data_IF_128156982765
#
_entry.id   IF_128156982765
#
_cell.length_a   1.000
_cell.length_b   1.000
_cell.length_c   1.000
_cell.angle_alpha   90.00
_cell.angle_beta   90.00
_cell.angle_gamma   90.00
#
_symmetry.space_group_name_H-M   'P 1'
#
loop_
_entity.id
_entity.type
_entity.pdbx_description
1 polymer ?
#
# COMPACT_ATOMS: atom_id res chain seq x y z
N UNK A 1 19.61 3.07 8.66
CA UNK A 1 18.39 3.95 8.59
C UNK A 1 17.23 3.33 8.71
N UNK A 2 16.28 3.11 9.44
CA UNK A 2 15.08 1.78 8.84
C UNK A 2 14.40 2.92 7.67
N UNK A 3 13.97 2.01 6.81
CA UNK A 3 13.42 2.49 5.25
C UNK A 3 11.72 2.57 5.43
N UNK A 4 11.49 3.65 6.20
CA UNK A 4 10.34 4.30 6.09
C UNK A 4 9.03 3.59 5.09
N UNK A 5 8.29 2.87 5.82
CA UNK A 5 7.03 2.07 4.98
C UNK A 5 6.29 2.64 3.80
N UNK A 6 6.40 4.02 4.39
CA UNK A 6 5.28 4.65 3.40
C UNK A 6 6.17 5.53 1.94
N UNK A 7 7.50 5.39 2.28
CA UNK A 7 8.35 6.01 1.38
C UNK A 7 8.42 4.68 0.09
N UNK A 8 8.66 3.85 1.11
CA UNK A 8 8.56 2.34 0.01
C UNK A 8 7.34 1.92 -0.81
N UNK A 9 5.96 2.40 -0.20
CA UNK A 9 4.91 1.79 -1.23
C UNK A 9 4.87 3.50 -2.21
N UNK A 10 5.13 4.33 -1.65
CA UNK A 10 5.06 5.52 -2.96
C UNK A 10 5.44 5.39 -4.27
N UNK A 11 6.05 4.04 -4.55
CA UNK A 11 6.93 3.60 -5.86
C UNK A 11 5.23 2.61 -6.26
N UNK A 12 5.00 3.02 -7.26
CA UNK A 12 3.88 1.90 -8.18
C UNK A 12 4.18 0.15 -8.46
N UNK A 13 5.55 0.47 -8.64
CA UNK A 13 6.03 -0.70 -9.29
C UNK A 13 6.46 -2.12 -7.83
N UNK A 14 7.05 -1.39 -6.74
CA UNK A 14 6.34 -2.31 -5.59
C UNK A 14 5.63 -2.12 -4.76
N UNK A 15 4.34 -1.49 -4.77
CA UNK A 15 3.33 -2.11 -4.64
C UNK A 15 2.19 -2.76 -5.64
N UNK A 16 2.22 -2.97 -6.83
CA UNK A 16 2.54 -4.05 -7.99
C UNK A 16 3.01 -5.56 -7.74
N UNK A 17 4.24 -5.18 -7.38
CA UNK A 17 5.18 -6.52 -6.77
C UNK A 17 4.25 -7.49 -5.33
N UNK A 18 3.78 -6.53 -4.21
CA UNK A 18 3.38 -6.70 -3.11
C UNK A 18 2.19 -7.25 -3.55
N UNK A 19 1.20 -7.00 -4.38
CA UNK A 19 0.05 -7.77 -4.98
C UNK A 19 0.30 -8.56 -5.79
N UNK A 20 1.26 -9.27 -6.49
CA UNK A 20 1.74 -10.38 -7.06
C UNK A 20 1.93 -11.23 -6.00
N UNK A 21 2.80 -11.28 -5.17
CA UNK A 21 3.49 -12.31 -3.97
C UNK A 21 1.82 -11.77 -3.19
N UNK A 22 1.25 -11.61 -2.84
CA UNK A 22 0.08 -11.72 -1.94
C UNK A 22 -0.68 -12.44 -2.50
N UNK A 23 -0.95 -12.48 -3.92
CA UNK A 23 -1.94 -13.99 -4.96
C UNK A 23 -0.70 -15.08 -4.29
N UNK A 24 0.14 -15.26 -4.34
CA UNK A 24 0.50 -16.71 -4.47
C UNK A 24 2.51 -16.23 -4.12
N UNK A 25 3.08 -16.83 -3.57
CA UNK A 25 4.68 -17.54 -3.90
C UNK A 25 4.94 -17.14 -5.13
N UNK A 26 6.07 -16.35 -5.27
CA UNK A 26 6.52 -16.30 -6.60
C UNK A 26 8.15 -15.81 -6.93
N UNK A 27 9.12 -16.50 -7.69
CA UNK A 27 10.19 -16.26 -8.13
C UNK A 27 10.55 -14.88 -8.13
N UNK A 28 11.93 -14.22 -8.16
CA UNK A 28 12.54 -13.44 -9.05
C UNK A 28 12.14 -13.57 -10.20
N UNK A 29 12.14 -14.82 -11.07
CA UNK A 29 12.16 -14.43 -12.43
C UNK A 29 10.87 -14.48 -12.86
N UNK A 30 9.65 -14.68 -12.42
CA UNK A 30 8.13 -14.54 -12.54
C UNK A 30 7.88 -12.97 -12.32
N UNK A 31 8.84 -12.83 -10.85
CA UNK A 31 8.16 -11.20 -11.42
C UNK A 31 8.65 -10.26 -12.02
N UNK A 32 10.09 -10.13 -12.63
CA UNK A 32 10.93 -9.40 -13.73
C UNK A 32 9.93 -9.98 -14.56
N UNK A 33 8.97 -10.99 -15.23
CA UNK A 33 8.51 -11.41 -16.47
C UNK A 33 6.85 -10.02 -15.96
N UNK A 34 6.84 -10.00 -15.52
CA UNK A 34 5.28 -8.91 -15.20
C UNK A 34 5.63 -7.25 -14.92
N UNK A 35 6.70 -6.94 -15.36
CA UNK A 35 7.15 -5.23 -15.71
C UNK A 35 7.71 -5.37 -17.03
N UNK A 36 7.41 -4.33 -18.18
CA UNK A 36 7.96 -3.85 -18.87
C UNK A 36 9.52 -3.13 -18.67
N UNK A 37 10.41 -3.42 -16.90
CA UNK A 37 11.40 -2.93 -17.12
C UNK A 37 12.93 -3.71 -16.67
N UNK A 38 13.82 -3.30 -17.29
CA UNK A 38 15.24 -3.97 -16.67
C UNK A 38 15.15 -5.07 -15.40
N UNK A 39 15.67 -6.32 -15.21
CA UNK A 39 15.52 -7.37 -14.44
C UNK A 39 16.16 -6.87 -13.09
N UNK A 40 17.78 -5.61 -14.07
CA UNK A 40 18.15 -5.17 -12.08
C UNK A 40 16.85 -4.01 -11.92
N UNK A 41 16.33 -3.55 -12.55
CA UNK A 41 15.04 -2.65 -11.77
C UNK A 41 13.92 -3.45 -10.39
N UNK A 42 13.73 -4.46 -11.26
CA UNK A 42 13.06 -5.91 -10.66
C UNK A 42 13.45 -5.96 -9.18
N UNK A 43 14.76 -6.67 -9.56
CA UNK A 43 15.89 -6.66 -8.46
C UNK A 43 16.10 -5.46 -7.14
N UNK A 44 15.89 -4.42 -7.51
CA UNK A 44 16.11 -2.91 -6.94
C UNK A 44 14.74 -3.60 -5.85
N UNK A 45 14.12 -3.30 -6.59
CA UNK A 45 12.60 -3.03 -6.12
C UNK A 45 12.32 -4.54 -4.97
N UNK A 46 12.78 -5.23 -5.33
CA UNK A 46 12.82 -6.59 -4.44
C UNK A 46 13.74 -6.31 -2.64
N UNK A 47 14.68 -5.72 -3.51
CA UNK A 47 15.87 -5.92 -2.12
C UNK A 47 15.14 -4.72 -1.27
N UNK A 48 14.76 -3.56 -2.09
CA UNK A 48 14.39 -2.22 -0.71
C UNK A 48 12.83 -2.88 -0.30
N UNK A 49 12.25 -3.51 -0.83
CA UNK A 49 10.71 -4.28 -0.22
C UNK A 49 11.30 -5.39 0.81
N UNK A 50 12.22 -6.25 0.78
CA UNK A 50 13.04 -7.41 1.71
C UNK A 50 13.56 -5.70 2.85
N UNK A 51 14.18 -5.28 2.70
CA UNK A 51 15.03 -4.50 3.97
C UNK A 51 14.28 -3.74 4.37
N UNK A 52 12.82 -3.44 3.96
CA UNK A 52 11.43 -2.99 4.67
C UNK A 52 10.86 -3.82 5.57
N UNK A 53 11.01 -5.07 5.29
CA UNK A 53 10.04 -6.34 5.99
C UNK A 53 8.88 -6.53 5.13
N UNK A 54 8.76 -5.59 3.80
CA UNK A 54 7.19 -6.24 3.59
C UNK A 54 7.05 -7.50 2.75
N UNK A 55 8.61 -7.89 2.16
CA UNK A 55 9.01 -9.43 1.98
C UNK A 55 9.55 -10.17 2.93
N UNK A 56 8.83 -11.32 2.96
CA UNK A 56 10.59 -12.91 2.96
C UNK A 56 10.77 -13.37 1.48
N UNK A 57 12.04 -14.08 2.02
CA UNK A 57 12.80 -14.66 0.86
C UNK A 57 13.31 -16.07 1.26
N UNK A 58 13.06 -16.86 0.38
CA UNK A 58 13.62 -18.36 0.58
C UNK A 58 14.28 -18.70 -0.43
N UNK A 59 15.02 -19.73 -0.44
CA UNK A 59 15.60 -20.35 -1.21
C UNK A 59 15.18 -21.54 -1.65
N UNK A 60 15.05 -21.77 -2.85
CA UNK A 60 14.66 -23.17 -3.12
C UNK A 60 15.27 -23.89 -4.57
N UNK A 61 16.13 -25.01 -3.90
CA UNK A 61 17.57 -24.73 -5.14
C UNK A 61 18.18 -23.57 -5.76
N UNK A 62 17.70 -23.67 -6.71
CA UNK A 62 18.83 -22.29 -7.73
C UNK A 62 17.60 -20.79 -7.30
N UNK A 63 16.68 -21.40 -7.37
CA UNK A 63 15.22 -20.15 -7.35
C UNK A 63 15.43 -19.38 -5.63
N UNK A 64 14.59 -18.14 -5.89
CA UNK A 64 14.53 -17.09 -4.80
C UNK A 64 12.96 -16.97 -5.17
N UNK A 65 12.13 -17.39 -4.08
CA UNK A 65 10.83 -17.26 -3.28
C UNK A 65 10.26 -15.86 -2.63
N UNK A 66 9.75 -15.39 -3.22
CA UNK A 66 9.57 -13.98 -2.32
C UNK A 66 7.89 -14.10 -2.19
N UNK A 67 7.23 -13.80 -0.96
CA UNK A 67 6.14 -13.69 0.01
C UNK A 67 6.18 -12.78 0.57
N UNK A 68 5.14 -12.08 0.62
CA UNK A 68 4.25 -10.97 1.72
C UNK A 68 4.53 -11.03 3.14
N UNK A 69 5.17 -10.14 3.60
CA UNK A 69 5.40 -10.04 4.80
C UNK A 69 4.17 -8.90 5.01
N UNK A 70 2.99 -9.33 5.65
CA UNK A 70 2.11 -8.01 6.33
C UNK A 70 2.60 -7.51 7.91
N UNK A 71 3.56 -7.44 8.59
CA UNK A 71 4.16 -7.02 9.15
C UNK A 71 3.78 -5.62 9.54
N UNK A 72 4.85 -4.77 8.56
CA UNK A 72 5.18 -3.38 8.41
C UNK A 72 4.27 -2.75 7.98
N UNK A 73 3.02 -3.79 7.21
CA UNK A 73 1.54 -3.29 6.63
C UNK A 73 0.39 -2.59 7.84
N UNK A 74 0.52 -3.50 8.95
CA UNK A 74 -0.37 -3.10 9.80
C UNK A 74 -0.38 -1.56 10.03
N UNK A 75 0.78 -1.14 10.39
CA UNK A 75 1.29 0.14 10.99
C UNK A 75 0.37 1.19 9.46
N UNK A 76 0.72 0.71 8.70
CA UNK A 76 0.35 1.71 7.46
C UNK A 76 -1.09 1.58 7.11
N UNK A 77 -2.51 0.40 8.11
CA UNK A 77 -3.73 0.53 8.14
C UNK A 77 -3.86 1.13 8.92
N UNK A 78 -3.33 1.25 10.50
CA UNK A 78 -4.01 1.50 11.60
C UNK A 78 -3.45 3.41 11.31
N UNK A 79 -2.55 3.83 10.43
CA UNK A 79 -2.62 5.32 10.44
C UNK A 79 -3.71 5.56 9.39
N UNK A 80 -4.06 4.41 8.67
CA UNK A 80 -5.44 4.99 7.56
C UNK A 80 -6.57 5.31 8.30
N UNK A 81 -6.68 3.98 9.31
CA UNK A 81 -7.74 4.12 9.85
C UNK A 81 -7.81 5.23 10.66
N UNK A 82 -6.81 5.83 11.61
CA UNK A 82 -7.17 7.27 11.82
C UNK A 82 -7.77 8.46 11.31
N UNK A 83 -7.26 8.41 9.92
CA UNK A 83 -7.45 9.36 9.30
C UNK A 83 -8.77 9.38 8.58
N UNK A 84 -8.97 8.09 8.60
CA UNK A 84 -10.67 8.12 8.25
C UNK A 84 -11.90 8.66 9.24
N UNK A 85 -10.99 8.26 10.53
CA UNK A 85 -12.19 8.78 11.79
C UNK A 85 -12.09 10.02 11.50
N UNK A 86 -10.58 10.94 11.41
CA UNK A 86 -11.28 12.45 11.27
C UNK A 86 -11.80 12.88 9.93
N UNK A 87 -11.85 12.18 8.83
CA UNK A 87 -12.90 12.27 7.77
C UNK A 87 -14.51 12.15 8.29
N UNK A 88 -14.55 11.20 8.73
CA UNK A 88 -15.98 10.77 9.50
C UNK A 88 -16.90 11.53 10.21
N UNK A 89 -16.12 11.77 11.67
CA UNK A 89 -16.87 12.53 12.24
C UNK A 89 -16.72 13.95 11.75
N UNK A 90 -16.16 14.61 10.69
CA UNK A 90 -16.26 16.03 10.07
C UNK A 90 -17.79 16.14 9.21
N UNK A 91 -17.53 14.74 8.01
CA UNK A 91 -19.28 14.36 7.11
C UNK A 91 -19.74 14.74 8.48
N UNK A 92 -20.28 13.24 9.15
CA UNK A 92 -21.33 13.59 10.47
C UNK A 92 -21.77 14.94 11.22
N UNK A 93 -20.82 15.09 11.56
CA UNK A 93 -21.13 16.88 11.76
C UNK A 93 -21.38 17.77 11.09
N UNK A 94 -21.21 17.73 9.62
CA UNK A 94 -21.70 18.60 8.52
C UNK A 94 -23.19 18.15 8.76
N UNK A 95 -23.12 16.44 8.17
CA UNK A 95 -24.87 16.34 8.25
C UNK A 95 -25.50 16.35 9.39
N UNK A 96 -25.01 16.51 10.31
CA UNK A 96 -25.84 17.29 11.79
C UNK A 96 -26.03 18.50 11.77
N UNK A 97 -25.35 19.27 10.75
CA UNK A 97 -25.13 20.82 10.84
C UNK A 97 -26.53 21.33 9.70
N UNK A 98 -26.63 20.60 8.78
CA UNK A 98 -27.73 20.51 7.49
C UNK A 98 -28.80 20.13 7.74
N UNK A 99 -29.23 18.81 8.30
CA UNK A 99 -30.20 18.37 9.08
C UNK A 99 -30.55 19.25 10.57
N UNK A 100 -30.09 20.03 10.88
CA UNK A 100 -30.52 20.96 12.44
C UNK A 100 -30.73 22.77 11.54
N UNK A 101 -30.23 22.86 10.20
CA UNK A 101 -30.38 24.09 9.92
C UNK A 101 -31.03 24.06 8.39
N UNK A 102 -32.26 23.63 7.90
CA UNK A 102 -33.13 22.85 6.62
C UNK A 102 -32.73 24.62 5.48
N UNK A 103 -32.42 25.92 6.19
CA UNK A 103 -32.91 26.56 5.19
C UNK A 103 -31.63 26.91 4.20
N UNK A 104 -32.22 26.26 3.47
CA UNK A 104 -31.42 26.58 1.93
C UNK A 104 -32.28 27.88 1.85
N UNK A 105 -30.95 28.77 1.11
CA UNK A 105 -31.41 30.01 0.89
C UNK A 105 -32.11 30.33 -0.46
N UNK A 106 -33.46 30.19 -1.02
CA UNK A 106 -33.93 30.46 -1.78
C UNK A 106 -33.44 31.23 -2.69
N UNK A 107 -32.48 31.37 -3.35
CA UNK A 107 -31.73 32.11 -4.61
C UNK A 107 -33.34 32.14 -5.75
N UNK A 108 -34.21 33.28 -5.29
CA UNK A 108 -35.39 33.70 -6.51
C UNK A 108 -34.45 34.99 -6.80
N UNK A 109 -33.76 34.52 -7.90
CA UNK A 109 -33.59 36.50 -8.41
C UNK A 109 -32.53 35.91 -10.17
#
# INVERSE_FOLDING_TARGET
>A
MTTDVFAVLADPHRRRVLELVAARERTAGELAAEFDVSRPAVSRHLRVLKEAGLVTCRQDAQRRIYRLDPGPLTEVAGWVDRMRGYWAGRLDALEDHLDTNPEVPNVSR
#
